data_IF_744566118444
#
_entry.id   IF_744566118444
#
_cell.length_a   1.000
_cell.length_b   1.000
_cell.length_c   1.000
_cell.angle_alpha   90.00
_cell.angle_beta   90.00
_cell.angle_gamma   90.00
#
_symmetry.space_group_name_H-M   'P 1'
#
loop_
_entity.id
_entity.type
_entity.pdbx_description
1 polymer ?
#
# COMPACT_ATOMS: atom_id res chain seq x y z
N UNK A 1 14.53 -9.54 16.81
CA UNK A 1 14.36 -10.00 15.25
C UNK A 1 15.40 -9.53 14.75
N UNK A 2 15.84 -8.03 14.38
CA UNK A 2 16.67 -7.71 13.82
C UNK A 2 17.63 -6.86 14.88
N UNK A 3 19.03 -6.91 14.75
CA UNK A 3 19.85 -5.97 15.47
C UNK A 3 20.12 -4.64 15.31
N UNK A 4 19.88 -4.18 16.45
CA UNK A 4 19.46 -2.78 16.82
C UNK A 4 20.70 -1.90 15.61
N UNK A 5 21.85 -2.51 15.48
CA UNK A 5 22.61 -1.93 14.60
C UNK A 5 22.29 -1.55 12.87
N UNK A 6 21.61 -2.84 12.40
CA UNK A 6 20.85 -2.75 11.39
C UNK A 6 19.79 -1.88 10.82
N UNK A 7 18.89 -1.62 12.81
CA UNK A 7 18.24 -0.77 12.34
C UNK A 7 18.57 0.91 12.14
N UNK A 8 19.74 0.55 12.57
CA UNK A 8 20.24 1.75 12.70
C UNK A 8 20.92 2.59 11.39
N UNK A 9 21.28 1.56 10.98
CA UNK A 9 21.92 1.52 9.28
C UNK A 9 21.16 1.81 8.41
N UNK A 10 19.72 1.16 8.65
CA UNK A 10 18.40 1.32 7.45
C UNK A 10 18.01 2.66 7.83
N UNK A 11 18.19 3.79 9.38
CA UNK A 11 17.95 4.96 9.13
C UNK A 11 18.32 5.95 7.99
N UNK A 12 19.12 5.38 7.34
CA UNK A 12 20.33 6.19 6.70
C UNK A 12 19.36 6.16 5.46
N UNK A 13 18.45 5.21 4.98
CA UNK A 13 18.03 4.87 3.24
C UNK A 13 16.77 5.64 3.46
N UNK A 14 15.82 5.53 4.93
CA UNK A 14 14.41 6.18 4.97
C UNK A 14 14.76 6.97 5.88
N UNK A 15 13.31 8.01 5.35
CA UNK A 15 13.10 9.32 6.00
C UNK A 15 12.75 9.57 7.46
N UNK A 16 12.68 8.39 8.15
CA UNK A 16 11.65 7.96 9.35
C UNK A 16 12.50 8.11 10.33
N UNK A 17 12.21 9.36 11.67
CA UNK A 17 12.64 9.58 12.52
C UNK A 17 12.74 8.80 13.84
N UNK A 18 11.62 7.97 14.12
CA UNK A 18 11.36 7.24 14.86
C UNK A 18 12.06 5.69 14.58
N UNK A 19 12.86 5.04 15.34
CA UNK A 19 13.40 4.11 15.47
C UNK A 19 12.78 2.57 15.22
N UNK A 20 11.08 2.75 15.73
CA UNK A 20 10.08 1.99 15.66
C UNK A 20 9.76 2.07 13.97
N UNK A 21 9.63 3.26 13.92
CA UNK A 21 9.03 3.39 12.11
C UNK A 21 10.10 3.08 11.16
N UNK A 22 11.44 3.08 11.33
CA UNK A 22 12.78 2.97 10.66
C UNK A 22 12.91 1.25 10.18
N UNK A 23 12.21 0.49 11.56
CA UNK A 23 12.33 -0.81 12.02
C UNK A 23 11.14 -1.53 10.96
N UNK A 24 9.74 -1.12 11.21
CA UNK A 24 8.68 -1.68 10.66
C UNK A 24 9.19 -1.39 9.52
N UNK A 25 9.83 -0.18 8.42
CA UNK A 25 9.60 0.40 7.23
C UNK A 25 10.85 -0.70 6.43
N UNK A 26 11.76 -1.18 7.25
CA UNK A 26 12.69 -2.33 6.88
C UNK A 26 12.30 -3.56 7.11
N UNK A 27 10.91 -4.18 7.65
CA UNK A 27 10.22 -5.64 7.93
C UNK A 27 9.29 -5.26 6.81
N UNK A 28 8.71 -4.53 6.64
CA UNK A 28 7.87 -4.23 5.04
C UNK A 28 8.84 -4.26 3.81
N UNK A 29 9.90 -3.86 3.95
CA UNK A 29 10.51 -3.84 3.05
C UNK A 29 11.01 -5.23 2.77
N UNK A 30 11.57 -6.13 3.82
CA UNK A 30 11.54 -7.02 2.71
C UNK A 30 10.41 -8.27 2.53
N UNK A 31 9.95 -7.98 3.41
CA UNK A 31 7.99 -7.91 2.94
C UNK A 31 7.58 -8.34 1.43
N UNK A 32 7.80 -7.09 1.34
CA UNK A 32 8.12 -6.85 -0.11
C UNK A 32 8.87 -8.07 -1.33
N UNK A 33 9.57 -7.69 -0.87
CA UNK A 33 11.16 -8.47 -2.06
C UNK A 33 10.80 -10.14 -1.34
N UNK A 34 9.97 -10.63 -0.66
CA UNK A 34 9.62 -12.12 0.06
C UNK A 34 8.27 -12.38 -0.85
N UNK A 35 7.43 -11.74 -0.52
CA UNK A 35 5.99 -11.58 -1.46
C UNK A 35 6.46 -11.95 -3.35
N UNK A 36 6.91 -10.59 -3.62
CA UNK A 36 7.56 -10.65 -5.16
C UNK A 36 8.71 -11.67 -6.02
N UNK A 37 9.03 -12.12 -4.60
CA UNK A 37 10.01 -13.14 -5.27
C UNK A 37 9.42 -14.69 -5.32
N UNK A 38 8.11 -14.89 -5.34
CA UNK A 38 7.54 -15.71 -6.10
C UNK A 38 6.87 -15.18 -6.63
N UNK A 39 6.69 -16.35 -8.25
CA UNK A 39 6.29 -15.77 -9.05
C UNK A 39 5.10 -16.19 -9.15
N UNK A 40 4.36 -16.60 -8.36
CA UNK A 40 2.41 -17.15 -8.90
C UNK A 40 2.33 -15.73 -7.75
N UNK A 41 3.06 -15.21 -6.30
CA UNK A 41 2.14 -14.50 -6.32
C UNK A 41 2.33 -12.92 -6.94
N UNK A 42 3.51 -13.28 -7.62
CA UNK A 42 3.45 -11.70 -8.91
C UNK A 42 2.52 -11.37 -9.53
N UNK A 43 2.36 -12.63 -10.00
CA UNK A 43 1.04 -12.97 -11.20
C UNK A 43 -0.10 -12.57 -10.46
N UNK A 44 -0.58 -13.08 -9.24
CA UNK A 44 -1.42 -12.78 -8.57
C UNK A 44 -2.02 -11.59 -7.95
N UNK A 45 -1.34 -11.30 -7.56
CA UNK A 45 -1.39 -10.02 -6.77
C UNK A 45 -0.77 -8.38 -7.21
N UNK A 46 -1.66 -7.93 -7.42
CA UNK A 46 -1.21 -5.90 -7.80
C UNK A 46 -0.98 -5.08 -6.93
N UNK A 47 0.44 -4.37 -6.06
CA UNK A 47 0.52 -3.50 -5.31
C UNK A 47 0.05 -2.48 -5.65
N UNK A 48 -0.81 -1.88 -4.70
CA UNK A 48 -1.45 -0.41 -4.38
C UNK A 48 -1.58 0.25 -3.11
N UNK A 49 -2.26 0.89 -3.09
CA UNK A 49 -2.10 2.18 -1.78
C UNK A 49 -1.38 2.76 -1.13
N UNK A 50 -1.48 3.34 -0.14
CA UNK A 50 -0.43 4.27 0.62
C UNK A 50 0.77 4.09 0.43
N UNK A 51 1.05 2.50 0.56
CA UNK A 51 2.76 2.38 0.66
C UNK A 51 3.73 2.04 -0.73
N UNK A 52 2.47 1.68 -1.85
CA UNK A 52 2.79 1.88 -3.32
C UNK A 52 3.29 3.44 -3.46
N UNK A 53 2.20 3.82 -3.14
CA UNK A 53 2.60 5.30 -3.87
C UNK A 53 3.88 6.09 -2.77
N UNK A 54 3.66 6.07 -1.46
CA UNK A 54 4.86 6.69 -0.92
C UNK A 54 6.74 6.13 -0.90
N UNK A 55 6.19 4.59 -1.58
CA UNK A 55 7.61 3.76 -1.38
C UNK A 55 8.30 3.61 -2.90
N UNK A 56 7.23 4.02 -3.72
CA UNK A 56 7.53 4.07 -4.77
C UNK A 56 7.40 4.97 -6.02
N UNK A 57 6.36 5.90 -5.62
CA UNK A 57 5.96 6.71 -6.82
C UNK A 57 6.50 8.38 -5.95
N UNK A 58 6.48 8.49 -4.90
CA UNK A 58 6.57 9.73 -4.10
C UNK A 58 7.66 9.80 -3.50
N UNK A 59 8.98 9.91 -3.93
CA UNK A 59 10.63 9.81 -3.49
C UNK A 59 11.01 11.17 -3.46
N UNK A 60 11.49 11.43 -2.10
CA UNK A 60 11.75 11.06 -0.81
C UNK A 60 9.66 10.77 0.10
N UNK A 61 9.62 9.60 0.47
CA UNK A 61 7.92 9.18 1.31
C UNK A 61 7.94 10.95 1.98
N UNK A 62 7.04 11.30 1.66
CA UNK A 62 6.30 12.41 2.49
C UNK A 62 5.31 12.12 3.55
N UNK A 63 4.92 11.04 3.93
CA UNK A 63 4.49 10.08 4.97
C UNK A 63 4.58 8.92 5.27
N UNK A 64 4.74 8.66 6.71
CA UNK A 64 4.54 7.07 6.42
C UNK A 64 3.14 6.11 6.14
N UNK A 65 3.91 4.97 6.02
CA UNK A 65 2.67 3.80 5.24
C UNK A 65 3.08 2.62 6.04
N UNK A 66 2.12 1.84 6.59
CA UNK A 66 2.59 1.13 7.48
C UNK A 66 1.81 -0.74 6.83
N UNK A 67 0.66 -0.60 5.86
CA UNK A 67 0.40 -1.70 5.69
C UNK A 67 0.61 -1.54 4.32
N UNK A 68 0.51 -3.11 3.89
CA UNK A 68 0.61 -3.29 2.35
C UNK A 68 -0.88 -3.85 2.00
N UNK A 69 -1.31 -3.01 0.40
CA UNK A 69 -2.03 -2.97 0.06
C UNK A 69 -1.97 -3.86 -1.27
N UNK A 70 -3.32 -5.29 -1.45
CA UNK A 70 -3.10 -5.38 -2.97
C UNK A 70 -4.15 -5.17 -3.16
N UNK A 71 -4.35 -6.10 -4.83
CA UNK A 71 -5.73 -6.02 -5.54
C UNK A 71 -4.84 -7.32 -5.90
N UNK A 72 -6.23 -8.61 -6.27
CA UNK A 72 -6.20 -10.27 -6.67
C UNK A 72 -6.25 -9.95 -8.23
N UNK A 73 -5.29 -9.96 -8.97
CA UNK A 73 -5.99 -10.01 -10.46
C UNK A 73 -7.10 -10.49 -10.80
N UNK A 74 -7.07 -11.86 -10.32
CA UNK A 74 -7.89 -12.73 -11.12
C UNK A 74 -9.07 -13.54 -10.01
N UNK A 75 -10.50 -13.46 -10.51
CA UNK A 75 -11.03 -13.93 -9.79
C UNK A 75 -10.74 -15.56 -9.25
N UNK A 76 -10.03 -15.90 -8.33
CA UNK A 76 -10.29 -17.11 -8.11
C UNK A 76 -10.15 -17.41 -6.46
N UNK A 77 -10.02 -18.04 -5.44
CA UNK A 77 -10.42 -18.62 -4.59
C UNK A 77 -8.81 -17.92 -3.74
N UNK A 78 -8.96 -17.49 -2.74
CA UNK A 78 -8.14 -16.60 -2.39
C UNK A 78 -6.66 -17.73 -1.00
N UNK A 79 -7.40 -18.74 -1.07
CA UNK A 79 -6.80 -19.78 -0.27
C UNK A 79 -5.26 -20.42 -0.21
N UNK A 80 -5.07 -20.69 -1.36
CA UNK A 80 -3.55 -20.70 -2.56
C UNK A 80 -3.12 -19.52 -2.19
N UNK A 81 -3.60 -18.02 -2.68
CA UNK A 81 -2.46 -17.23 -2.20
C UNK A 81 -2.36 -16.79 -0.63
N UNK A 82 -3.08 -16.97 -0.02
CA UNK A 82 -2.76 -16.66 1.09
C UNK A 82 -1.64 -17.81 2.30
N UNK A 83 -1.80 -19.21 1.17
CA UNK A 83 -0.92 -20.54 2.17
C UNK A 83 0.46 -20.07 1.65
N UNK A 84 0.79 -19.41 0.17
CA UNK A 84 2.01 -18.53 -0.49
C UNK A 84 2.64 -17.83 0.63
N UNK A 85 1.20 -16.56 0.89
CA UNK A 85 1.88 -15.62 1.68
C UNK A 85 2.66 -16.15 2.60
N UNK A 86 1.71 -16.64 4.02
CA UNK A 86 2.12 -17.76 5.43
C UNK A 86 3.58 -18.38 4.59
N UNK A 87 3.75 -19.01 3.50
CA UNK A 87 5.27 -19.89 3.65
C UNK A 87 5.89 -19.09 3.39
N UNK A 88 5.93 -17.94 2.57
CA UNK A 88 6.97 -16.71 2.50
C UNK A 88 7.34 -16.21 3.44
N UNK A 89 6.41 -15.74 4.52
CA UNK A 89 6.83 -14.72 5.57
C UNK A 89 6.65 -15.41 7.10
N UNK A 90 6.22 -16.38 7.06
CA UNK A 90 5.75 -16.99 8.64
C UNK A 90 6.97 -17.65 8.74
N UNK A 91 8.41 -17.91 7.97
CA UNK A 91 9.09 -18.47 8.71
C UNK A 91 10.56 -17.23 9.64
N UNK A 92 10.26 -15.91 9.26
CA UNK A 92 10.67 -15.16 10.19
C UNK A 92 9.84 -13.89 10.80
N UNK A 93 8.52 -14.06 10.32
CA UNK A 93 7.38 -13.32 11.13
C UNK A 93 6.43 -14.04 12.33
N UNK A 94 6.56 -15.38 11.99
CA UNK A 94 5.66 -16.18 13.00
C UNK A 94 4.29 -16.53 12.20
N UNK A 95 3.12 -16.56 13.01
CA UNK A 95 2.09 -16.98 12.67
C UNK A 95 1.23 -15.70 12.49
N UNK A 96 0.38 -15.43 11.41
CA UNK A 96 -0.54 -14.02 11.41
C UNK A 96 -1.50 -14.54 12.45
N UNK A 97 -2.43 -13.30 12.93
CA UNK A 97 -3.85 -13.28 12.38
C UNK A 97 -4.73 -13.40 11.40
N UNK A 98 -5.25 -13.98 11.03
CA UNK A 98 -6.16 -13.88 9.79
C UNK A 98 -7.35 -13.60 9.84
N UNK A 99 -8.03 -12.64 8.62
CA UNK A 99 -9.58 -12.32 8.57
C UNK A 99 -9.34 -12.46 7.33
N UNK A 100 -10.46 -13.27 6.86
CA UNK A 100 -11.23 -13.49 5.76
C UNK A 100 -13.04 -13.15 5.75
N UNK A 101 -12.65 -11.67 5.01
CA UNK A 101 -14.44 -11.62 4.34
C UNK A 101 -14.77 -11.50 3.02
N UNK A 102 -15.90 -11.00 3.28
CA UNK A 102 -16.65 -11.08 1.54
C UNK A 102 -15.89 -10.03 0.76
N UNK A 103 -15.05 -8.98 1.20
CA UNK A 103 -14.15 -7.61 0.81
C UNK A 103 -13.16 -8.07 0.51
N UNK A 104 -12.59 -9.14 1.02
CA UNK A 104 -11.06 -9.63 1.16
C UNK A 104 -10.24 -10.14 2.20
N UNK A 105 -8.84 -10.30 1.99
CA UNK A 105 -8.17 -11.14 2.89
C UNK A 105 -7.25 -10.34 4.10
N UNK A 106 -7.35 -10.28 4.99
CA UNK A 106 -6.07 -9.30 6.25
C UNK A 106 -5.36 -10.68 6.56
N UNK A 107 -3.94 -10.61 6.57
CA UNK A 107 -2.94 -11.23 7.18
C UNK A 107 -2.26 -9.88 8.35
N UNK A 108 -2.42 -10.14 9.77
CA UNK A 108 -1.41 -9.21 10.35
C UNK A 108 -0.43 -9.91 11.44
N UNK A 109 0.74 -9.57 11.06
CA UNK A 109 1.90 -10.32 11.85
C UNK A 109 1.70 -9.70 12.94
N UNK A 110 2.48 -9.77 14.06
CA UNK A 110 2.67 -8.82 15.01
C UNK A 110 3.83 -9.24 15.38
N UNK A 111 5.01 -8.05 16.15
CA UNK A 111 6.45 -7.99 16.42
C UNK A 111 6.47 -7.14 17.57
N UNK A 112 7.58 -7.05 18.60
CA UNK A 112 7.88 -6.22 19.08
C UNK A 112 9.21 -5.44 18.76
N UNK A 113 8.88 -4.22 18.68
CA UNK A 113 10.18 -3.09 18.19
C UNK A 113 11.54 -3.52 19.30
N UNK A 114 12.39 -3.43 18.85
CA UNK A 114 13.74 -4.23 19.36
C UNK A 114 14.46 -2.89 19.93
N UNK A 115 14.40 -1.38 19.52
CA UNK A 115 15.05 -0.55 20.27
C UNK A 115 13.78 0.33 20.95
N UNK A 116 14.19 0.68 22.37
CA UNK A 116 13.44 1.69 23.80
C UNK A 116 13.01 2.77 23.24
N UNK A 117 11.92 2.76 23.48
CA UNK A 117 10.70 2.18 24.33
C UNK A 117 10.37 1.08 23.28
N UNK A 118 10.28 -0.64 23.40
CA UNK A 118 9.58 -1.06 23.14
C UNK A 118 8.38 -1.06 23.24
N UNK A 119 7.75 -1.11 21.60
CA UNK A 119 6.39 -1.06 21.62
C UNK A 119 6.10 -2.23 20.23
N UNK A 120 4.78 -2.55 20.44
CA UNK A 120 3.95 -3.51 19.54
C UNK A 120 4.11 -3.08 17.92
N UNK A 121 4.60 -3.43 17.10
CA UNK A 121 4.64 -3.47 15.76
C UNK A 121 3.59 -4.18 15.24
N UNK A 122 3.11 -3.96 13.69
CA UNK A 122 2.79 -5.32 12.88
C UNK A 122 3.02 -5.28 11.44
N UNK A 123 3.15 -5.94 10.67
CA UNK A 123 3.06 -5.51 9.36
C UNK A 123 1.51 -6.30 8.46
N UNK A 124 0.85 -5.42 8.15
CA UNK A 124 -0.48 -5.90 7.77
C UNK A 124 -0.75 -5.93 6.61
N UNK A 125 -1.23 -6.99 5.81
CA UNK A 125 -1.40 -6.96 4.18
C UNK A 125 -2.74 -7.40 3.98
N UNK A 126 -3.19 -6.49 3.51
CA UNK A 126 -4.55 -6.47 2.80
C UNK A 126 -5.02 -7.42 1.44
N UNK A 127 -5.71 -7.96 0.97
CA UNK A 127 -6.27 -8.40 -0.12
C UNK A 127 -7.58 -7.88 -0.18
N UNK A 128 -8.07 -7.20 -1.42
CA UNK A 128 -8.90 -6.77 -2.11
C UNK A 128 -9.39 -7.75 -3.21
N UNK A 129 -10.21 -8.94 -3.07
CA UNK A 129 -10.70 -9.92 -3.72
C UNK A 129 -11.77 -9.48 -4.22
N UNK A 130 -12.19 -8.55 -5.11
CA UNK A 130 -13.89 -7.89 -5.36
C UNK A 130 -13.29 -7.68 -6.54
N UNK A 131 -12.10 -6.40 -6.34
CA UNK A 131 -11.87 -5.44 -7.57
C UNK A 131 -10.84 -5.86 -8.13
N UNK A 132 -11.00 -7.26 -9.06
CA UNK A 132 -10.25 -7.53 -10.62
C UNK A 132 -10.01 -6.32 -11.48
N UNK A 133 -10.00 -5.12 -10.93
CA UNK A 133 -9.97 -3.80 -11.95
C UNK A 133 -9.02 -3.37 -12.07
N UNK A 134 -7.88 -3.42 -13.42
CA UNK A 134 -6.83 -2.82 -13.37
C UNK A 134 -7.28 -1.89 -14.69
N UNK A 135 -7.81 -0.58 -15.04
CA UNK A 135 -7.51 0.22 -16.00
C UNK A 135 -6.74 0.48 -17.26
N UNK A 136 -5.37 1.02 -16.68
CA UNK A 136 -4.08 1.49 -17.25
C UNK A 136 -3.54 0.30 -16.97
N UNK A 137 -2.35 -0.24 -17.80
CA UNK A 137 -1.26 -1.04 -18.11
C UNK A 137 -0.45 -0.81 -16.70
N UNK A 138 -0.23 -2.14 -16.10
CA UNK A 138 0.43 -2.74 -15.07
C UNK A 138 1.64 -2.00 -15.12
N UNK A 139 2.47 -1.55 -14.16
CA UNK A 139 4.19 -0.80 -14.43
C UNK A 139 4.51 -1.77 -13.62
N UNK A 140 5.82 -2.60 -13.73
CA UNK A 140 6.82 -3.17 -13.18
C UNK A 140 7.47 -2.30 -12.86
N UNK A 141 7.90 -2.24 -11.58
CA UNK A 141 9.32 -1.72 -10.74
C UNK A 141 10.13 -2.24 -10.15
N UNK A 142 11.25 -1.99 -10.29
CA UNK A 142 12.27 -3.11 -9.50
C UNK A 142 12.40 -2.63 -8.19
N UNK A 143 12.65 -2.97 -7.25
CA UNK A 143 12.56 -2.80 -5.66
C UNK A 143 13.54 -3.90 -4.90
N UNK A 144 14.94 -3.23 -4.72
CA UNK A 144 16.17 -4.04 -3.62
C UNK A 144 15.71 -3.06 -2.16
N UNK A 145 15.98 -4.40 -1.63
CA UNK A 145 16.29 -4.14 -0.11
C UNK A 145 18.15 -4.54 0.18
N UNK A 146 18.87 -3.29 0.57
CA UNK A 146 20.11 -3.98 0.68
C UNK A 146 20.71 -3.49 2.37
N UNK A 147 20.31 -4.49 3.12
CA UNK A 147 20.80 -4.19 4.48
C UNK A 147 21.34 -6.06 5.08
N UNK A 148 22.38 -5.42 6.07
CA UNK A 148 22.95 -6.57 6.83
C UNK A 148 21.92 -7.70 7.45
N UNK A 149 20.85 -7.62 7.12
CA UNK A 149 19.26 -8.28 8.44
C UNK A 149 19.03 -8.77 7.22
N UNK A 150 18.56 -8.00 6.22
CA UNK A 150 18.06 -8.70 4.68
C UNK A 150 18.68 -8.39 3.45
N UNK A 151 18.92 -8.55 2.21
CA UNK A 151 19.73 -8.31 0.96
C UNK A 151 18.70 -8.83 0.00
N UNK A 152 17.80 -8.68 -0.97
CA UNK A 152 17.01 -8.97 -2.05
C UNK A 152 16.62 -7.65 -3.30
N UNK A 153 16.30 -8.59 -4.04
CA UNK A 153 15.56 -7.82 -5.32
C UNK A 153 14.17 -8.45 -5.47
N UNK A 154 13.08 -7.54 -6.11
CA UNK A 154 12.05 -7.87 -6.56
C UNK A 154 11.19 -6.87 -8.02
N UNK A 155 10.85 -7.54 -8.70
CA UNK A 155 10.03 -6.86 -9.87
C UNK A 155 8.30 -6.47 -8.87
N UNK A 156 8.20 -5.10 -8.40
CA UNK A 156 7.09 -5.46 -8.29
C UNK A 156 5.69 -4.69 -9.41
N UNK A 157 5.14 -5.87 -9.56
CA UNK A 157 3.73 -5.17 -10.40
C UNK A 157 2.77 -4.53 -9.72
N UNK A 158 2.16 -3.10 -10.13
CA UNK A 158 2.16 -1.92 -9.22
C UNK A 158 1.03 -1.80 -10.19
N UNK A 159 0.24 -0.58 -9.99
CA UNK A 159 -0.42 0.08 -10.79
C UNK A 159 -0.27 1.56 -11.01
N UNK A 160 -0.11 1.97 -12.32
CA UNK A 160 -0.01 2.85 -13.07
C UNK A 160 0.26 4.33 -11.91
N UNK A 161 0.97 5.47 -11.82
CA UNK A 161 1.02 6.29 -10.71
C UNK A 161 -0.85 7.34 -11.03
N UNK A 162 -1.02 7.19 -12.22
CA UNK A 162 -2.77 7.79 -12.53
C UNK A 162 -3.60 6.90 -11.92
N UNK A 163 -3.50 5.61 -12.10
CA UNK A 163 -4.55 4.97 -11.15
C UNK A 163 -4.60 4.61 -10.08
N UNK A 164 -2.85 4.52 -9.34
CA UNK A 164 -3.01 4.73 -7.81
C UNK A 164 -3.70 5.93 -7.40
N UNK A 165 -3.00 7.13 -8.04
CA UNK A 165 -3.94 8.95 -7.43
C UNK A 165 -5.50 8.67 -8.02
N UNK A 166 -6.32 8.18 -8.67
CA UNK A 166 -7.76 7.64 -9.21
C UNK A 166 -8.08 6.90 -8.05
N UNK A 167 -7.85 5.93 -7.53
CA UNK A 167 -7.73 5.13 -6.59
C UNK A 167 -7.82 6.08 -5.16
N UNK A 168 -7.12 6.54 -4.99
CA UNK A 168 -7.09 7.30 -3.75
C UNK A 168 -7.99 8.67 -4.04
N UNK A 169 -8.26 9.12 -4.79
CA UNK A 169 -9.79 9.98 -5.36
C UNK A 169 -11.07 9.58 -4.32
N UNK A 170 -11.13 7.85 -5.57
CA UNK A 170 -12.36 7.32 -4.73
C UNK A 170 -12.35 6.99 -3.26
N UNK A 171 -11.12 7.00 -2.35
CA UNK A 171 -11.12 6.82 -1.07
C UNK A 171 -11.71 7.87 0.04
N UNK A 172 -11.03 9.33 -0.70
CA UNK A 172 -10.95 10.67 -0.21
C UNK A 172 -12.85 10.83 0.05
N UNK A 173 -13.12 10.39 -1.40
CA UNK A 173 -14.46 10.54 -1.83
C UNK A 173 -15.72 9.81 -0.57
N UNK A 174 -15.37 8.09 -0.43
CA UNK A 174 -15.86 6.83 0.47
C UNK A 174 -15.79 7.34 1.39
N UNK A 175 -14.33 7.32 2.39
CA UNK A 175 -13.85 7.47 3.73
C UNK A 175 -13.49 9.07 4.20
N UNK A 176 -12.92 9.77 3.41
CA UNK A 176 -13.04 11.66 3.83
C UNK A 176 -11.86 11.56 5.08
N UNK A 177 -10.53 11.07 4.63
CA UNK A 177 -9.76 11.54 5.37
C UNK A 177 -8.74 11.94 5.08
N UNK A 178 -8.34 12.62 5.72
CA UNK A 178 -6.99 13.97 5.66
C UNK A 178 -5.94 13.57 4.89
N UNK A 179 -5.31 11.59 5.07
CA UNK A 179 -4.51 11.68 4.44
C UNK A 179 -4.46 11.46 3.04
N UNK A 180 -5.75 11.06 2.64
CA UNK A 180 -5.88 10.77 0.84
C UNK A 180 -5.84 12.02 0.19
N UNK A 181 -6.53 12.75 1.17
CA UNK A 181 -6.30 14.60 0.54
C UNK A 181 -4.59 14.80 0.44
N UNK A 182 -3.71 14.60 1.35
CA UNK A 182 -2.68 14.89 1.53
C UNK A 182 -1.73 14.05 0.42
N UNK A 183 -1.75 12.86 0.24
CA UNK A 183 -1.50 12.10 -1.07
C UNK A 183 -1.48 12.40 -2.26
N UNK A 184 -2.83 13.26 -2.04
CA UNK A 184 -3.38 13.91 -3.90
C UNK A 184 -2.59 15.58 -4.17
N UNK A 185 -2.21 16.28 -2.92
CA UNK A 185 -1.95 17.23 -2.58
C UNK A 185 -0.11 16.68 -3.24
N UNK A 186 0.19 16.27 -2.27
CA UNK A 186 1.75 15.61 -2.37
C UNK A 186 2.16 15.39 -3.87
N UNK A 187 1.07 14.41 -4.63
CA UNK A 187 1.65 14.12 -5.59
C UNK A 187 1.30 15.12 -7.23
N UNK A 188 0.66 16.36 -6.41
CA UNK A 188 0.58 17.38 -7.35
C UNK A 188 1.28 18.36 -7.22
N UNK A 189 2.23 18.73 -5.64
CA UNK A 189 3.43 19.27 -6.05
C UNK A 189 4.75 18.39 -6.17
N UNK A 190 4.39 16.99 -6.46
CA UNK A 190 5.74 16.53 -7.00
C UNK A 190 5.24 16.26 -8.72
N UNK A 191 4.58 17.23 -9.46
CA UNK A 191 4.17 17.27 -11.09
C UNK A 191 3.93 15.71 -11.48
N UNK A 192 3.55 14.92 -10.75
CA UNK A 192 2.73 13.40 -11.23
C UNK A 192 1.40 13.23 -11.30
N UNK A 193 0.84 14.78 -10.99
CA UNK A 193 -0.80 14.52 -11.10
C UNK A 193 -1.69 14.54 -12.37
N UNK A 194 -1.62 14.05 -13.22
CA UNK A 194 -2.83 14.23 -14.35
C UNK A 194 -3.90 14.53 -13.91
N UNK A 195 -4.72 15.86 -13.41
CA UNK A 195 -6.04 15.90 -13.14
C UNK A 195 -6.93 15.46 -13.99
N UNK A 196 -7.33 15.60 -15.20
CA UNK A 196 -8.05 14.99 -16.29
C UNK A 196 -8.10 13.27 -16.29
N UNK A 197 -6.86 13.17 -16.26
CA UNK A 197 -6.70 11.35 -16.26
C UNK A 197 -6.99 10.71 -15.21
N UNK A 198 -6.49 11.55 -14.05
CA UNK A 198 -7.01 11.09 -12.58
C UNK A 198 -8.25 11.24 -12.47
N UNK A 199 -9.43 11.88 -12.79
CA UNK A 199 -10.88 11.93 -12.94
C UNK A 199 -12.05 11.21 -13.94
N UNK A 200 -11.37 10.92 -14.81
CA UNK A 200 -11.55 9.71 -15.56
C UNK A 200 -11.41 8.60 -14.74
N UNK A 201 -10.36 8.16 -14.25
CA UNK A 201 -10.24 7.02 -13.59
C UNK A 201 -11.25 6.89 -12.42
N UNK A 202 -11.28 8.26 -11.33
CA UNK A 202 -12.35 7.97 -10.09
C UNK A 202 -13.66 7.56 -11.25
N UNK A 203 -14.19 8.58 -11.96
CA UNK A 203 -15.52 8.24 -12.61
C UNK A 203 -15.57 6.58 -12.87
N UNK A 204 -14.61 6.52 -13.67
CA UNK A 204 -14.99 4.52 -14.02
C UNK A 204 -14.69 3.72 -12.59
N UNK A 205 -13.98 3.94 -11.71
CA UNK A 205 -14.42 2.76 -11.07
C UNK A 205 -15.85 3.35 -9.96
N UNK A 206 -16.37 4.71 -9.44
CA UNK A 206 -17.27 4.86 -8.85
C UNK A 206 -18.37 4.16 -10.00
N UNK A 207 -18.51 4.17 -11.29
CA UNK A 207 -19.06 3.86 -11.78
C UNK A 207 -19.36 1.79 -11.86
N UNK A 208 -18.28 1.55 -12.05
CA UNK A 208 -18.30 -0.09 -11.87
C UNK A 208 -18.69 -0.51 -10.10
N UNK A 209 -18.70 0.45 -9.33
CA UNK A 209 -19.53 -0.03 -8.00
C UNK A 209 -20.43 0.63 -7.85
N UNK A 210 -21.35 1.02 -8.69
CA UNK A 210 -22.59 1.35 -9.01
C UNK A 210 -23.28 2.87 -8.41
N UNK A 211 -21.96 3.58 -8.28
CA UNK A 211 -22.48 4.96 -7.43
C UNK A 211 -22.24 5.77 -8.28
N UNK A 212 -22.14 6.05 -9.62
CA UNK A 212 -21.83 7.29 -10.33
C UNK A 212 -21.71 8.92 -9.41
N UNK A 213 -20.81 9.46 -9.21
CA UNK A 213 -20.85 10.54 -9.00
C UNK A 213 -20.34 11.64 -10.06
N UNK A 214 -21.47 12.83 -9.96
CA UNK A 214 -20.84 13.85 -10.54
C UNK A 214 -20.02 14.78 -9.67
N UNK A 215 -19.66 15.79 -10.48
CA UNK A 215 -18.36 16.48 -10.49
C UNK A 215 -19.03 17.97 -8.87
N UNK A 216 -20.21 18.53 -9.26
CA UNK A 216 -21.15 19.01 -8.54
C UNK A 216 -21.55 17.68 -7.01
N UNK A 217 -21.83 16.58 -6.45
CA UNK A 217 -21.67 15.96 -5.65
C UNK A 217 -20.11 16.16 -5.06
N UNK A 218 -19.31 15.64 -5.80
CA UNK A 218 -17.80 15.57 -5.05
C UNK A 218 -17.94 16.96 -4.68
N UNK A 219 -17.82 18.69 -5.00
CA UNK A 219 -17.92 19.28 -4.41
C UNK A 219 -18.79 19.87 -3.01
N UNK A 220 -19.65 19.29 -3.01
CA UNK A 220 -20.33 19.02 -1.95
C UNK A 220 -19.61 19.09 -0.74
N UNK A 221 -18.63 18.12 -0.84
CA UNK A 221 -18.17 17.68 0.62
C UNK A 221 -16.65 18.31 1.09
N UNK A 222 -16.68 19.14 0.15
CA UNK A 222 -15.94 20.56 1.05
C UNK A 222 -16.69 21.08 2.23
N UNK A 223 -15.64 21.12 3.03
CA UNK A 223 -16.55 21.63 4.50
C UNK A 223 -16.54 23.22 4.72
N UNK A 224 -16.49 24.22 3.81
CA UNK A 224 -16.82 25.23 3.01
C UNK A 224 -18.22 25.81 2.94
N UNK A 225 -18.65 24.69 2.18
CA UNK A 225 -19.61 24.19 1.87
C UNK A 225 -21.21 24.29 2.69
N UNK A 226 -20.96 23.93 3.78
CA UNK A 226 -21.31 23.22 5.33
C UNK A 226 -21.62 24.75 6.11
N UNK A 227 -20.88 25.88 5.92
CA UNK A 227 -21.81 26.82 6.84
C UNK A 227 -22.10 27.82 6.37
N UNK A 228 -22.87 27.40 4.99
CA UNK A 228 -23.90 28.40 4.69
C UNK A 228 -25.58 28.03 4.07
N UNK A 229 -25.53 26.86 5.02
CA UNK A 229 -27.22 26.40 4.65
C UNK A 229 -27.76 26.44 6.10
#
# INVERSE_FOLDING_TARGET
MIAPAYITEWSQQCPWISPAQVEQDLVLSRGLVEIYSDPILRERLLFRGGTALHKIVLQPAARYSEDLDFVQLREEPIGNTLDLLRQRLNPWLGEPKSDIGPRGATLTYRFESELPPVIRLRLKIEINTREHLCLLPIQQTQFAVDSRWFSGEASLPIYSTTELLGTKLCALYQRRKGRDLFDLWQARQAGVLDAPAVADIFAHYMRSENNPVSAAEFTKLDPENRASG
#
